data_IF_942483501867
#
_entry.id   IF_942483501867
#
_cell.length_a   1.000
_cell.length_b   1.000
_cell.length_c   1.000
_cell.angle_alpha   90.00
_cell.angle_beta   90.00
_cell.angle_gamma   90.00
#
_symmetry.space_group_name_H-M   'P 1'
#
loop_
_entity.id
_entity.type
_entity.pdbx_description
1 polymer ?
#
# COMPACT_ATOMS: atom_id res chain seq x y z
N UNK A 1 12.24 34.53 38.60
CA UNK A 1 13.06 34.65 37.06
C UNK A 1 12.93 33.50 36.56
N UNK A 2 11.98 32.82 35.84
CA UNK A 2 11.89 31.80 34.95
C UNK A 2 10.91 31.22 34.01
N UNK A 3 9.97 31.69 33.83
CA UNK A 3 8.54 31.26 32.84
C UNK A 3 8.97 31.60 31.70
N UNK A 4 9.65 32.37 31.23
CA UNK A 4 9.98 32.74 30.15
C UNK A 4 10.69 31.70 29.21
N UNK A 5 11.96 30.81 29.54
CA UNK A 5 12.73 30.64 28.94
C UNK A 5 11.91 28.68 28.41
N UNK A 6 10.87 29.06 29.36
CA UNK A 6 10.55 26.91 29.22
C UNK A 6 9.50 27.39 28.11
N UNK A 7 8.66 28.55 27.55
CA UNK A 7 7.92 29.16 26.62
C UNK A 7 8.77 28.70 25.70
N UNK A 8 9.27 29.46 24.97
CA UNK A 8 10.50 29.78 24.12
C UNK A 8 11.24 27.82 23.53
N UNK A 9 11.62 26.90 24.73
CA UNK A 9 11.60 26.10 24.46
C UNK A 9 10.91 24.80 24.13
N UNK A 10 9.56 25.24 24.41
CA UNK A 10 8.39 24.26 24.12
C UNK A 10 7.73 24.37 22.63
N UNK A 11 7.74 25.95 22.72
CA UNK A 11 7.96 25.99 21.08
C UNK A 11 8.75 25.85 19.81
N UNK A 12 10.00 25.41 20.37
CA UNK A 12 11.00 24.75 19.25
C UNK A 12 10.77 23.56 19.69
N UNK A 13 10.99 22.68 20.52
CA UNK A 13 10.75 21.71 20.96
C UNK A 13 9.11 20.89 19.64
N UNK A 14 8.21 21.67 19.82
CA UNK A 14 7.27 21.57 18.80
C UNK A 14 7.44 21.70 17.35
N UNK A 15 8.09 22.68 16.87
CA UNK A 15 8.79 22.76 15.58
C UNK A 15 9.39 22.01 14.74
N UNK A 16 10.51 21.34 15.94
CA UNK A 16 11.62 20.03 15.50
C UNK A 16 10.77 18.78 15.02
N UNK A 17 10.11 18.88 16.10
CA UNK A 17 9.00 17.17 15.80
C UNK A 17 7.93 17.30 14.87
N UNK A 18 7.13 18.80 14.72
CA UNK A 18 6.47 19.06 13.39
C UNK A 18 7.34 18.52 11.94
N UNK A 19 8.36 19.36 12.14
CA UNK A 19 9.95 19.28 10.89
C UNK A 19 10.03 17.65 10.70
N UNK A 20 10.51 16.93 11.80
CA UNK A 20 10.80 15.35 11.79
C UNK A 20 9.70 14.70 11.25
N UNK A 21 8.30 14.77 11.90
CA UNK A 21 7.13 14.29 11.29
C UNK A 21 6.87 14.39 9.64
N UNK A 22 6.85 15.83 9.47
CA UNK A 22 7.03 15.84 7.71
C UNK A 22 7.52 14.99 7.01
N UNK A 23 9.05 15.09 7.41
CA UNK A 23 9.95 14.16 6.80
C UNK A 23 9.41 12.57 6.71
N UNK A 24 9.09 12.16 8.19
CA UNK A 24 8.84 10.82 7.89
C UNK A 24 7.74 10.43 7.53
N UNK A 25 6.12 11.36 6.82
CA UNK A 25 5.57 11.26 6.45
C UNK A 25 5.70 11.26 4.51
N UNK A 26 6.75 12.19 4.44
CA UNK A 26 7.36 12.76 2.95
C UNK A 26 7.87 10.85 2.58
N UNK A 27 8.87 10.06 3.40
CA UNK A 27 9.43 9.16 3.05
C UNK A 27 8.59 7.65 3.30
N UNK A 28 7.44 8.11 3.85
CA UNK A 28 6.45 6.81 4.28
C UNK A 28 5.52 6.76 3.06
N UNK A 29 5.37 8.15 2.29
CA UNK A 29 4.35 8.06 1.06
C UNK A 29 5.35 7.68 -0.26
N UNK A 30 6.47 8.16 -0.32
CA UNK A 30 7.81 7.91 -1.25
C UNK A 30 8.16 6.08 -1.34
N UNK A 31 7.67 5.62 -0.15
CA UNK A 31 8.14 4.13 0.06
C UNK A 31 6.49 3.33 -0.48
N UNK A 32 5.76 3.91 -0.16
CA UNK A 32 4.33 3.12 -0.82
C UNK A 32 3.83 3.43 -1.58
N UNK A 33 4.38 4.81 -2.67
CA UNK A 33 4.15 4.48 -4.04
C UNK A 33 5.43 3.89 -4.72
N UNK A 34 6.57 3.51 -4.21
CA UNK A 34 7.08 2.71 -4.51
C UNK A 34 7.01 1.51 -4.54
N UNK A 35 6.30 0.60 -3.98
CA UNK A 35 5.37 -0.09 -3.32
C UNK A 35 4.63 -0.51 -4.58
N UNK A 36 3.41 0.34 -4.62
CA UNK A 36 2.71 0.04 -5.82
C UNK A 36 2.81 -0.18 -6.97
N UNK A 37 4.14 0.65 -7.39
CA UNK A 37 5.08 1.07 -8.67
C UNK A 37 5.58 0.00 -9.03
N UNK A 38 6.08 -0.98 -8.26
CA UNK A 38 6.99 -2.68 -8.10
C UNK A 38 5.59 -3.32 -8.51
N UNK A 39 3.98 -3.40 -7.58
CA UNK A 39 3.50 -4.09 -7.72
C UNK A 39 2.75 -4.03 -9.47
N UNK A 40 2.66 -2.76 -9.77
CA UNK A 40 2.23 -2.82 -11.11
C UNK A 40 3.11 -2.73 -12.39
N UNK A 41 4.45 -2.72 -12.22
CA UNK A 41 5.24 -2.88 -13.10
C UNK A 41 5.59 -4.39 -13.48
N UNK A 42 5.17 -5.42 -11.77
CA UNK A 42 5.52 -6.68 -11.76
C UNK A 42 4.23 -7.40 -12.93
N UNK A 43 3.01 -6.96 -12.12
CA UNK A 43 2.03 -7.39 -13.27
C UNK A 43 1.62 -6.84 -14.76
N UNK A 44 2.30 -6.05 -15.25
CA UNK A 44 2.22 -5.82 -16.45
C UNK A 44 3.27 -6.24 -17.37
N UNK A 45 4.06 -7.04 -16.40
CA UNK A 45 5.38 -8.15 -16.89
C UNK A 45 4.34 -9.50 -17.22
N UNK A 46 3.75 -9.75 -16.32
CA UNK A 46 3.08 -11.07 -16.73
C UNK A 46 2.13 -10.78 -17.33
N UNK A 47 1.09 -9.74 -17.44
CA UNK A 47 0.36 -9.73 -18.47
C UNK A 47 0.66 -9.92 -20.19
N UNK A 48 2.01 -9.43 -20.13
CA UNK A 48 2.78 -9.79 -21.55
C UNK A 48 3.18 -11.55 -21.99
N UNK A 49 3.67 -11.70 -20.60
CA UNK A 49 4.24 -13.09 -20.98
C UNK A 49 2.99 -13.71 -20.70
N UNK A 50 2.13 -13.99 -20.33
CA UNK A 50 0.40 -14.66 -20.80
C UNK A 50 0.02 -14.02 -21.94
N UNK A 51 -0.18 -12.65 -22.21
CA UNK A 51 -0.69 -12.83 -23.62
C UNK A 51 0.09 -13.43 -24.78
N UNK A 52 1.40 -13.50 -24.51
CA UNK A 52 2.59 -14.09 -26.06
C UNK A 52 2.20 -15.58 -25.21
N UNK A 53 2.08 -16.43 -24.34
CA UNK A 53 1.80 -17.53 -23.79
C UNK A 53 0.25 -17.44 -24.72
N UNK A 54 -0.89 -17.27 -24.16
CA UNK A 54 -2.41 -17.22 -25.06
C UNK A 54 -2.16 -17.43 -26.81
N UNK A 55 -1.37 -16.33 -27.44
CA UNK A 55 -1.04 -16.52 -28.68
C UNK A 55 -0.77 -17.54 -29.12
N UNK A 56 0.52 -18.23 -28.21
CA UNK A 56 0.86 -19.31 -28.85
C UNK A 56 0.35 -20.94 -28.82
N UNK A 57 -0.74 -20.58 -27.94
CA UNK A 57 -1.30 -21.86 -27.72
C UNK A 57 -2.67 -21.03 -28.91
N UNK A 58 -3.59 -20.15 -28.76
CA UNK A 58 -3.58 -20.23 -29.74
C UNK A 58 -3.58 -20.84 -31.42
N UNK A 59 -2.56 -20.44 -31.78
CA UNK A 59 -1.54 -20.74 -32.82
C UNK A 59 -1.30 -22.36 -32.88
N UNK A 60 -1.04 -23.20 -31.92
CA UNK A 60 -0.31 -24.37 -32.15
C UNK A 60 -2.05 -24.93 -31.96
N UNK A 61 -3.57 -24.65 -31.93
CA UNK A 61 -4.73 -25.00 -31.50
C UNK A 61 -5.10 -24.97 -33.48
N UNK A 62 -4.61 -23.82 -33.69
CA UNK A 62 -4.68 -23.54 -35.00
C UNK A 62 -4.31 -24.44 -36.31
N UNK A 63 -2.92 -24.15 -35.75
CA UNK A 63 -1.97 -25.46 -36.66
C UNK A 63 -2.83 -27.14 -36.32
N UNK A 64 -3.36 -27.55 -35.12
CA UNK A 64 -3.16 -28.63 -35.04
C UNK A 64 -4.77 -29.28 -35.70
N UNK A 65 -5.80 -28.08 -35.26
CA UNK A 65 -7.04 -28.14 -36.27
C UNK A 65 -7.10 -28.30 -38.13
N UNK A 66 -5.78 -27.58 -38.04
CA UNK A 66 -5.49 -27.37 -39.92
C UNK A 66 -4.73 -28.66 -40.23
N UNK A 67 -3.77 -29.52 -39.41
CA UNK A 67 -3.53 -30.75 -39.66
C UNK A 67 -4.38 -32.12 -39.48
N UNK A 68 -5.53 -31.97 -38.45
CA UNK A 68 -6.55 -32.89 -38.26
C UNK A 68 -7.13 -33.26 -39.71
N UNK A 69 -7.18 -31.79 -40.51
CA UNK A 69 -8.20 -31.98 -41.26
C UNK A 69 -9.57 -31.43 -40.73
N UNK A 70 -9.81 -31.06 -39.79
CA UNK A 70 -10.92 -30.45 -39.18
C UNK A 70 -11.38 -29.00 -39.56
N UNK A 71 -10.39 -28.55 -40.41
CA UNK A 71 -10.96 -26.90 -40.71
C UNK A 71 -11.81 -27.09 -41.35
N UNK A 72 -12.59 -27.53 -42.42
CA UNK A 72 -13.39 -28.01 -42.84
C UNK A 72 -15.11 -28.35 -41.84
N UNK A 73 -14.50 -28.62 -40.54
CA UNK A 73 -15.67 -28.48 -39.61
C UNK A 73 -16.01 -27.14 -38.83
N UNK A 74 -15.58 -26.06 -39.28
CA UNK A 74 -15.09 -24.71 -38.65
C UNK A 74 -15.98 -24.74 -37.10
N UNK A 75 -17.24 -24.80 -37.01
CA UNK A 75 -17.95 -24.60 -35.70
C UNK A 75 -17.62 -24.97 -34.16
N UNK A 76 -16.86 -26.58 -34.38
CA UNK A 76 -16.35 -26.69 -32.97
C UNK A 76 -14.86 -26.32 -32.66
N UNK A 77 -13.94 -25.96 -34.20
CA UNK A 77 -12.25 -25.03 -33.56
C UNK A 77 -12.84 -24.03 -32.96
N UNK A 78 -13.90 -23.35 -33.61
CA UNK A 78 -14.21 -21.54 -33.13
C UNK A 78 -14.50 -21.82 -31.86
N UNK A 79 -15.61 -22.65 -31.24
CA UNK A 79 -15.90 -22.59 -30.32
C UNK A 79 -14.77 -23.28 -28.70
N UNK A 80 -14.08 -24.18 -29.31
CA UNK A 80 -12.66 -24.17 -28.76
C UNK A 80 -11.26 -22.77 -28.49
N UNK A 81 -11.57 -22.58 -29.45
CA UNK A 81 -10.44 -21.09 -29.65
C UNK A 81 -11.35 -19.61 -28.81
N UNK A 82 -12.47 -19.70 -28.83
CA UNK A 82 -13.54 -18.62 -28.27
C UNK A 82 -13.88 -18.94 -26.97
N UNK A 83 -13.45 -20.36 -26.28
CA UNK A 83 -13.20 -21.06 -24.90
C UNK A 83 -12.15 -20.89 -24.55
N UNK A 84 -10.76 -20.48 -24.88
CA UNK A 84 -9.65 -20.23 -24.61
C UNK A 84 -9.30 -18.84 -24.28
N UNK A 85 -10.16 -18.47 -25.26
CA UNK A 85 -10.65 -16.78 -24.76
C UNK A 85 -11.00 -16.32 -23.80
N UNK A 86 -12.17 -16.58 -23.58
CA UNK A 86 -12.68 -16.55 -22.59
C UNK A 86 -12.36 -17.17 -21.07
N UNK A 87 -11.89 -17.77 -21.21
CA UNK A 87 -11.04 -18.39 -19.98
C UNK A 87 -9.91 -17.48 -19.36
N UNK A 88 -9.31 -17.00 -20.52
CA UNK A 88 -7.71 -16.30 -20.31
C UNK A 88 -8.73 -14.87 -20.04
N UNK A 89 -9.28 -14.45 -20.68
CA UNK A 89 -10.51 -13.04 -19.85
C UNK A 89 -11.02 -13.37 -18.46
N UNK A 90 -10.92 -14.40 -17.96
CA UNK A 90 -11.68 -14.43 -16.76
C UNK A 90 -10.77 -14.43 -15.82
N UNK A 91 -9.55 -15.51 -16.03
CA UNK A 91 -8.29 -15.48 -15.80
C UNK A 91 -7.59 -13.43 -15.35
N UNK A 92 -7.25 -13.11 -16.55
CA UNK A 92 -6.95 -11.65 -16.47
C UNK A 92 -8.06 -10.29 -15.97
N UNK A 93 -9.19 -10.87 -15.87
CA UNK A 93 -10.14 -10.15 -14.07
C UNK A 93 -9.48 -10.86 -12.98
N UNK A 94 -9.78 -12.02 -12.66
CA UNK A 94 -9.51 -11.84 -11.37
C UNK A 94 -8.09 -11.54 -11.05
N UNK A 95 -7.43 -11.58 -11.58
CA UNK A 95 -5.92 -10.97 -11.83
C UNK A 95 -5.78 -9.73 -10.98
N UNK A 96 -6.38 -9.05 -12.20
CA UNK A 96 -6.30 -7.49 -11.97
C UNK A 96 -7.56 -7.18 -10.66
N UNK A 97 -8.69 -7.83 -10.32
CA UNK A 97 -8.89 -7.85 -8.76
C UNK A 97 -8.00 -8.21 -7.83
N UNK A 98 -7.43 -9.06 -8.07
CA UNK A 98 -6.41 -9.52 -6.84
C UNK A 98 -5.09 -8.58 -6.55
N UNK A 99 -4.55 -8.05 -7.81
CA UNK A 99 -3.11 -6.54 -8.15
C UNK A 99 -4.42 -5.32 -7.48
N UNK A 100 -5.57 -5.19 -7.95
CA UNK A 100 -6.39 -4.16 -7.11
C UNK A 100 -6.60 -3.97 -5.47
N UNK A 101 -6.31 -5.28 -5.38
CA UNK A 101 -6.75 -6.01 -3.49
C UNK A 101 -5.69 -5.23 -2.73
N UNK A 102 -4.53 -5.99 -3.54
CA UNK A 102 -3.49 -5.78 -3.18
C UNK A 102 -2.93 -4.11 -2.84
N UNK A 103 -3.25 -3.45 -3.76
CA UNK A 103 -3.04 -1.81 -3.66
C UNK A 103 -3.81 -1.54 -2.47
N UNK A 104 -5.48 -1.59 -2.49
CA UNK A 104 -5.98 -1.54 -1.62
C UNK A 104 -5.32 -1.48 -0.41
N UNK A 105 -5.14 -2.59 0.73
CA UNK A 105 -4.04 -3.49 1.68
C UNK A 105 -2.91 -2.11 1.96
N UNK A 106 -2.18 -2.31 0.78
CA UNK A 106 -1.01 -1.30 0.94
C UNK A 106 -1.83 0.30 1.15
N UNK A 107 -2.90 1.06 0.62
CA UNK A 107 -3.48 2.24 1.20
C UNK A 107 -4.02 2.27 2.44
N UNK A 108 -5.10 0.94 2.38
CA UNK A 108 -5.35 1.14 4.23
C UNK A 108 -4.19 0.84 5.31
N UNK A 109 -3.37 -0.27 5.06
CA UNK A 109 -2.23 -0.04 5.98
C UNK A 109 -1.37 0.96 6.14
N UNK A 110 -1.24 2.04 5.02
CA UNK A 110 -0.91 3.04 5.41
C UNK A 110 -1.86 3.92 6.04
N UNK A 111 -2.90 4.44 5.92
CA UNK A 111 -4.32 4.78 6.64
C UNK A 111 -3.92 4.19 8.06
N UNK A 112 -3.96 3.50 8.61
CA UNK A 112 -3.78 3.19 9.55
C UNK A 112 -2.99 3.57 10.67
N UNK A 113 -1.77 3.06 10.07
CA UNK A 113 -0.32 3.67 10.32
C UNK A 113 -0.36 5.31 10.76
N UNK A 114 -0.78 6.14 9.99
CA UNK A 114 -1.19 7.51 9.64
C UNK A 114 -2.03 8.11 10.52
N UNK A 115 -3.30 7.06 10.66
CA UNK A 115 -4.03 7.67 12.16
C UNK A 115 -3.66 7.40 13.34
N UNK A 116 -2.87 6.07 14.00
CA UNK A 116 -2.37 5.78 14.73
C UNK A 116 -1.21 6.37 15.33
N UNK A 117 -0.57 7.18 14.25
CA UNK A 117 0.55 8.44 14.70
C UNK A 117 0.13 9.65 15.42
N UNK A 118 -1.18 9.73 14.82
CA UNK A 118 -2.00 10.92 14.64
C UNK A 118 -2.54 11.28 16.59
N UNK A 119 -3.26 9.81 16.66
CA UNK A 119 -3.62 9.53 18.05
C UNK A 119 -3.05 9.47 19.02
N UNK A 120 -1.20 8.84 18.79
CA UNK A 120 -0.34 8.50 19.85
C UNK A 120 0.34 10.00 20.17
N UNK A 121 0.16 10.90 18.89
CA UNK A 121 1.08 12.62 18.92
C UNK A 121 0.18 13.29 20.03
N UNK A 122 -1.25 13.15 19.99
CA UNK A 122 -2.79 13.79 20.09
C UNK A 122 -2.32 13.40 21.61
N UNK A 123 -2.09 12.17 22.44
CA UNK A 123 -2.18 11.92 23.40
C UNK A 123 -0.51 11.85 24.27
N UNK A 124 0.53 12.53 23.63
CA UNK A 124 1.13 12.08 24.09
C UNK A 124 0.99 13.94 24.52
N UNK A 125 1.06 14.83 23.73
CA UNK A 125 0.78 16.10 23.90
C UNK A 125 -0.10 16.28 25.17
N UNK A 126 -1.35 15.79 25.09
CA UNK A 126 -2.62 16.35 25.82
C UNK A 126 -1.86 15.45 27.62
N UNK A 127 -0.89 14.42 27.40
CA UNK A 127 0.07 13.79 28.59
C UNK A 127 0.65 15.04 28.95
N UNK A 128 1.15 15.67 27.51
CA UNK A 128 3.10 16.93 28.42
C UNK A 128 1.84 18.17 29.34
N UNK A 129 0.86 18.08 28.58
CA UNK A 129 -0.09 19.36 29.13
C UNK A 129 -0.58 19.13 30.45
N UNK A 130 -0.94 17.82 30.83
CA UNK A 130 -1.63 17.36 32.31
C UNK A 130 -0.91 17.08 33.09
N UNK A 131 0.62 16.50 32.53
CA UNK A 131 2.06 16.33 33.46
C UNK A 131 2.69 17.17 33.95
N UNK A 132 2.69 18.44 33.67
CA UNK A 132 3.72 19.85 33.97
C UNK A 132 2.89 20.33 35.32
N UNK A 133 1.98 19.75 36.00
CA UNK A 133 1.70 20.57 36.87
C UNK A 133 1.52 19.55 38.78
N UNK A 134 2.52 18.40 38.48
CA UNK A 134 2.41 17.37 39.64
C UNK A 134 3.51 17.14 40.63
N UNK A 135 4.58 18.02 40.52
CA UNK A 135 5.64 18.32 40.83
C UNK A 135 6.34 19.75 41.67
N UNK A 136 5.95 19.31 42.73
CA UNK A 136 6.99 19.79 44.40
C UNK A 136 6.28 20.54 45.16
N UNK A 137 4.95 20.26 45.86
CA UNK A 137 4.41 20.90 47.26
C UNK A 137 4.10 19.65 47.64
N UNK A 138 4.72 19.84 49.16
CA UNK A 138 4.17 19.30 50.30
C UNK A 138 5.86 18.27 50.48
N UNK A 139 6.98 18.53 51.32
CA UNK A 139 6.89 18.54 52.94
C UNK A 139 7.39 17.37 53.46
N UNK A 140 8.78 17.07 54.05
CA UNK A 140 8.38 16.89 55.37
C UNK A 140 10.42 16.77 55.85
N UNK A 141 10.40 18.42 56.41
CA UNK A 141 11.56 18.20 57.38
C UNK A 141 10.66 17.75 58.62
N UNK A 142 11.33 16.75 59.44
CA UNK A 142 11.15 16.51 60.58
C UNK A 142 13.05 15.78 60.64
N UNK A 143 13.89 15.95 61.21
CA UNK A 143 15.04 16.53 62.11
C UNK A 143 16.19 17.70 61.74
N UNK A 144 16.46 17.85 63.28
CA UNK A 144 17.80 18.61 63.02
C UNK A 144 16.62 20.13 64.08
#
# INVERSE_FOLDING_TARGET
MGGLNSLASVGLNLALGQQAMRQESKEAKAERDRQIAAIMRSSSNNDKLQANALRRRLASERVRAGAAGTATTGGSIDAILRGLEREAEQDAQARREATAQKVKEINDAFGVRRNNNLLTTTNRLLGSISGSNSSSSSRRSLLG
#
